data_IF_029950964231
#
_entry.id   IF_029950964231
#
_cell.length_a   1.000
_cell.length_b   1.000
_cell.length_c   1.000
_cell.angle_alpha   90.00
_cell.angle_beta   90.00
_cell.angle_gamma   90.00
#
_symmetry.space_group_name_H-M   'P 1'
#
loop_
_entity.id
_entity.type
_entity.pdbx_description
1 polymer ?
#
# COMPACT_ATOMS: atom_id res chain seq x y z
N UNK A 1 -3.78 10.92 33.78
CA UNK A 1 -2.20 11.04 33.44
C UNK A 1 -2.04 10.84 31.86
N UNK A 2 -1.86 9.95 30.90
CA UNK A 2 -1.43 9.93 29.71
C UNK A 2 -2.10 10.59 28.94
N UNK A 3 -3.15 11.22 29.13
CA UNK A 3 -3.79 11.76 28.15
C UNK A 3 -3.04 13.70 28.56
N UNK A 4 -2.71 13.95 29.98
CA UNK A 4 -1.99 15.28 29.71
C UNK A 4 -0.46 15.41 29.42
N UNK A 5 0.17 13.57 29.22
CA UNK A 5 1.45 13.80 29.11
C UNK A 5 1.35 14.07 27.79
N UNK A 6 0.23 13.78 26.63
CA UNK A 6 0.30 13.66 25.26
C UNK A 6 0.16 15.78 25.08
N UNK A 7 -0.64 16.06 26.01
CA UNK A 7 -0.71 17.31 25.41
C UNK A 7 0.53 18.07 25.39
N UNK A 8 2.02 17.96 26.27
CA UNK A 8 3.23 18.44 26.61
C UNK A 8 4.25 18.20 25.72
N UNK A 9 3.59 17.44 24.85
CA UNK A 9 4.41 17.85 23.57
C UNK A 9 6.16 16.64 23.38
N UNK A 10 6.10 16.14 24.72
CA UNK A 10 7.42 15.50 24.91
C UNK A 10 7.30 13.86 24.95
N UNK A 11 6.12 13.32 23.99
CA UNK A 11 5.85 12.25 24.10
C UNK A 11 6.30 11.71 23.01
N UNK A 12 6.65 10.23 22.61
CA UNK A 12 7.16 9.18 21.71
C UNK A 12 5.49 9.64 20.38
N UNK A 13 4.79 9.37 20.35
CA UNK A 13 3.32 9.92 19.86
C UNK A 13 3.41 11.65 19.64
N UNK A 14 4.00 12.48 20.23
CA UNK A 14 4.01 13.79 19.70
C UNK A 14 4.95 14.06 18.58
N UNK A 15 6.41 13.02 19.02
CA UNK A 15 7.15 13.08 17.97
C UNK A 15 7.05 12.42 16.92
N UNK A 16 6.29 11.39 16.86
CA UNK A 16 5.24 10.70 15.62
C UNK A 16 4.24 11.75 14.80
N UNK A 17 3.70 12.31 15.63
CA UNK A 17 2.74 13.19 14.91
C UNK A 17 3.31 14.99 14.35
N UNK A 18 4.58 15.00 14.74
CA UNK A 18 5.25 16.27 14.53
C UNK A 18 6.35 15.69 12.96
N UNK A 19 6.61 14.70 13.03
CA UNK A 19 7.52 14.07 11.78
C UNK A 19 7.62 14.14 11.15
N UNK A 20 7.83 15.27 9.75
CA UNK A 20 8.23 15.59 8.92
C UNK A 20 8.21 14.37 7.67
N UNK A 21 8.93 13.44 8.05
CA UNK A 21 9.39 12.30 6.98
C UNK A 21 8.03 11.42 6.84
N UNK A 22 7.42 11.12 8.41
CA UNK A 22 6.07 10.31 8.53
C UNK A 22 5.21 11.07 7.54
N UNK A 23 4.46 12.38 7.27
CA UNK A 23 4.06 13.38 6.69
C UNK A 23 4.40 12.74 4.91
N UNK A 24 5.72 12.81 4.86
CA UNK A 24 6.26 13.07 3.18
C UNK A 24 5.55 11.44 2.79
N UNK A 25 5.97 10.68 3.92
CA UNK A 25 6.21 9.09 3.37
C UNK A 25 4.71 8.87 3.29
N UNK A 26 3.72 9.52 4.11
CA UNK A 26 1.96 9.37 3.81
C UNK A 26 1.76 9.93 2.45
N UNK A 27 2.18 10.89 2.01
CA UNK A 27 1.88 11.73 1.03
C UNK A 27 1.92 10.85 -0.16
N UNK A 28 3.51 10.48 -0.09
CA UNK A 28 4.29 9.65 -1.16
C UNK A 28 3.01 8.30 -1.52
N UNK A 29 2.59 7.42 -0.42
CA UNK A 29 1.71 6.19 -0.23
C UNK A 29 0.55 6.54 -0.80
N UNK A 30 0.03 7.60 -0.39
CA UNK A 30 -1.57 8.05 -0.98
C UNK A 30 -1.23 8.10 -2.23
N UNK A 31 -0.37 9.06 -3.08
CA UNK A 31 0.15 9.08 -4.46
C UNK A 31 0.18 8.15 -5.11
N UNK A 32 1.11 6.92 -4.47
CA UNK A 32 1.31 5.43 -5.07
C UNK A 32 0.36 4.49 -4.81
N UNK A 33 -0.96 4.87 -4.06
CA UNK A 33 -2.05 3.79 -3.99
C UNK A 33 -3.10 4.57 -4.99
N UNK A 34 -2.75 5.98 -5.42
CA UNK A 34 -3.89 6.63 -6.57
C UNK A 34 -3.26 5.73 -7.30
N UNK A 35 -2.12 5.66 -7.89
CA UNK A 35 -2.04 5.17 -9.20
C UNK A 35 -2.01 3.79 -9.74
N UNK A 36 -2.09 3.02 -8.12
CA UNK A 36 -2.61 1.51 -8.53
C UNK A 36 -4.15 1.38 -8.53
N UNK A 37 -4.86 2.03 -7.57
CA UNK A 37 -6.20 2.58 -7.98
C UNK A 37 -6.86 3.06 -9.48
N UNK A 38 -5.84 3.76 -10.16
CA UNK A 38 -6.02 3.88 -11.51
C UNK A 38 -5.51 2.78 -12.70
N UNK A 39 -4.84 2.36 -12.01
CA UNK A 39 -4.11 0.85 -13.22
C UNK A 39 -5.42 0.05 -12.48
N UNK A 40 -5.98 -0.68 -11.31
CA UNK A 40 -6.85 -1.29 -11.28
C UNK A 40 -7.96 -0.68 -11.79
N UNK A 41 -8.69 0.10 -11.84
CA UNK A 41 -9.69 0.68 -12.83
C UNK A 41 -9.69 0.76 -14.30
N UNK A 42 -8.73 0.91 -14.83
CA UNK A 42 -7.94 0.87 -16.10
C UNK A 42 -7.64 -0.62 -16.86
N UNK A 43 -7.00 -1.57 -15.65
CA UNK A 43 -6.60 -3.16 -16.05
C UNK A 43 -7.48 -4.01 -15.03
N UNK A 44 -8.98 -3.93 -14.38
CA UNK A 44 -9.13 -4.86 -13.98
C UNK A 44 -9.24 -6.39 -13.73
N UNK A 45 -8.70 -7.02 -14.90
CA UNK A 45 -8.49 -8.68 -15.52
C UNK A 45 -7.20 -9.01 -14.62
N UNK A 46 -6.19 -8.01 -14.47
CA UNK A 46 -4.96 -8.29 -14.09
C UNK A 46 -5.14 -8.78 -12.37
N UNK A 47 -6.36 -8.13 -11.48
CA UNK A 47 -6.25 -7.93 -10.38
C UNK A 47 -7.25 -9.01 -9.34
N UNK A 48 -8.38 -9.06 -10.62
CA UNK A 48 -9.72 -9.76 -10.46
C UNK A 48 -10.10 -10.98 -11.38
N UNK A 49 -9.47 -11.84 -11.30
CA UNK A 49 -10.01 -13.15 -12.27
C UNK A 49 -11.74 -13.58 -11.69
N UNK A 50 -12.72 -13.15 -12.20
CA UNK A 50 -13.89 -13.99 -11.94
C UNK A 50 -13.72 -15.06 -13.17
N UNK A 51 -14.19 -16.46 -12.41
CA UNK A 51 -14.58 -17.28 -12.77
C UNK A 51 -16.14 -17.46 -13.35
N UNK A 52 -16.47 -17.65 -14.85
CA UNK A 52 -18.29 -17.50 -14.43
C UNK A 52 -18.63 -19.16 -15.24
N UNK A 53 -17.71 -20.20 -15.53
CA UNK A 53 -17.76 -21.41 -15.57
C UNK A 53 -17.02 -22.37 -14.65
N UNK A 54 -18.32 -22.70 -14.15
CA UNK A 54 -17.20 -24.15 -12.58
C UNK A 54 -16.38 -25.11 -13.58
N UNK A 55 -15.83 -24.61 -14.88
CA UNK A 55 -14.40 -25.03 -15.12
C UNK A 55 -13.35 -24.63 -13.82
N UNK A 56 -12.64 -25.69 -13.39
CA UNK A 56 -11.01 -25.56 -12.27
C UNK A 56 -10.05 -24.76 -13.74
N UNK A 57 -10.48 -23.37 -13.76
CA UNK A 57 -9.27 -22.46 -14.35
C UNK A 57 -8.16 -22.03 -13.42
N UNK A 58 -6.98 -23.10 -13.23
CA UNK A 58 -6.17 -23.51 -12.92
C UNK A 58 -4.91 -22.45 -13.94
N UNK A 59 -5.08 -21.40 -14.11
CA UNK A 59 -4.25 -20.13 -14.64
C UNK A 59 -3.02 -20.42 -13.49
N UNK A 60 -2.39 -21.19 -13.24
CA UNK A 60 -1.06 -20.98 -12.14
C UNK A 60 -0.47 -19.95 -12.21
N UNK A 61 -0.38 -19.09 -11.25
CA UNK A 61 0.41 -18.12 -11.36
C UNK A 61 1.82 -18.06 -11.26
N UNK A 62 2.02 -17.85 -12.45
CA UNK A 62 3.61 -17.50 -12.93
C UNK A 62 4.25 -16.55 -12.73
N UNK A 63 5.47 -16.61 -12.03
CA UNK A 63 6.44 -15.65 -11.23
C UNK A 63 6.73 -14.80 -12.16
N UNK A 64 6.59 -13.19 -12.62
CA UNK A 64 7.46 -12.37 -13.32
C UNK A 64 8.72 -12.76 -13.29
N UNK A 65 9.80 -13.17 -14.07
CA UNK A 65 10.52 -13.26 -14.21
C UNK A 65 11.74 -11.50 -13.74
N UNK A 66 10.68 -10.61 -14.37
CA UNK A 66 11.67 -8.92 -13.68
C UNK A 66 10.47 -8.87 -12.78
N UNK A 67 10.44 -8.88 -11.54
CA UNK A 67 9.00 -8.39 -10.82
C UNK A 67 9.98 -7.40 -9.84
N UNK A 68 9.81 -5.59 -10.00
CA UNK A 68 9.74 -4.67 -9.68
C UNK A 68 9.97 -5.07 -7.52
N UNK A 69 8.92 -5.85 -7.43
CA UNK A 69 9.14 -5.49 -5.76
C UNK A 69 10.43 -6.78 -5.22
N UNK A 70 11.23 -7.44 -6.13
CA UNK A 70 12.41 -8.19 -5.84
C UNK A 70 13.25 -7.51 -6.62
N UNK A 71 13.51 -6.37 -6.86
CA UNK A 71 15.08 -5.58 -7.67
C UNK A 71 15.66 -5.66 -5.76
N UNK A 72 16.44 -6.36 -5.59
CA UNK A 72 17.25 -6.15 -4.21
C UNK A 72 17.75 -4.98 -5.01
N UNK A 73 18.22 -4.05 -3.54
CA UNK A 73 18.65 -2.42 -3.89
C UNK A 73 20.28 -2.82 -3.38
#
# INVERSE_FOLDING_TARGET
>A
EVITKMNSGNGTLSKLLNDKALYNNLELTSKNLSLLLQDLRLNPSRYVKVSVFGGKNKDEYVKPENDPAFIEK
#
